data_IF_860342489914
#
_entry.id   IF_860342489914
#
_cell.length_a   1.000
_cell.length_b   1.000
_cell.length_c   1.000
_cell.angle_alpha   90.00
_cell.angle_beta   90.00
_cell.angle_gamma   90.00
#
_symmetry.space_group_name_H-M   'P 1'
#
loop_
_entity.id
_entity.type
_entity.pdbx_description
1 polymer ?
#
# COMPACT_ATOMS: atom_id res chain seq x y z
N UNK A 1 -4.53 12.37 -3.06
CA UNK A 1 -4.01 13.10 -3.13
C UNK A 1 -2.93 12.46 -2.70
N UNK A 2 -2.72 11.36 -1.24
CA UNK A 2 -1.23 11.03 -0.67
C UNK A 2 -0.96 9.83 -2.15
N UNK A 3 -1.66 8.78 -2.34
CA UNK A 3 -0.92 8.11 -3.22
C UNK A 3 -0.01 8.71 -4.34
N UNK A 4 -0.46 9.74 -4.99
CA UNK A 4 0.00 10.03 -6.29
C UNK A 4 1.29 11.35 -5.44
N UNK A 5 0.95 11.98 -4.26
CA UNK A 5 2.52 12.65 -3.75
C UNK A 5 3.64 11.41 -3.52
N UNK A 6 2.72 10.44 -2.89
CA UNK A 6 3.88 9.41 -2.62
C UNK A 6 4.86 8.67 -3.77
N UNK A 7 4.14 8.69 -4.82
CA UNK A 7 4.47 8.17 -6.03
C UNK A 7 5.91 8.82 -6.59
N UNK A 8 5.17 10.38 -6.68
CA UNK A 8 6.08 11.32 -7.62
C UNK A 8 7.65 11.77 -6.52
N UNK A 9 7.03 11.50 -5.15
CA UNK A 9 8.57 12.04 -4.84
C UNK A 9 9.68 10.76 -4.58
N UNK A 10 9.13 9.33 -4.01
CA UNK A 10 10.07 8.15 -4.41
C UNK A 10 10.74 7.95 -5.64
N UNK A 11 9.66 8.37 -7.02
CA UNK A 11 9.99 8.13 -7.96
C UNK A 11 11.66 9.57 -8.43
N UNK A 12 10.89 10.62 -7.76
CA UNK A 12 11.84 11.70 -7.96
C UNK A 12 13.37 11.28 -6.96
N UNK A 13 13.06 10.49 -5.87
CA UNK A 13 14.31 9.92 -5.63
C UNK A 13 14.79 8.61 -5.85
N UNK A 14 15.15 8.50 -6.91
CA UNK A 14 15.19 7.13 -7.67
C UNK A 14 15.11 5.87 -7.50
N UNK A 15 14.00 6.19 -6.64
CA UNK A 15 13.16 4.84 -6.05
C UNK A 15 12.47 3.91 -7.60
N UNK A 16 12.44 3.04 -7.35
CA UNK A 16 11.31 2.19 -8.13
C UNK A 16 10.42 2.17 -7.92
N UNK A 17 9.10 2.61 -8.35
CA UNK A 17 7.71 2.60 -7.62
C UNK A 17 6.80 1.57 -8.42
N UNK A 18 6.57 0.27 -8.17
CA UNK A 18 5.10 -0.20 -8.79
C UNK A 18 4.25 -0.52 -8.45
N UNK A 19 2.67 0.19 -8.72
CA UNK A 19 1.30 1.04 -7.93
C UNK A 19 0.72 -0.68 -8.69
N UNK A 20 -0.23 -1.13 -7.36
CA UNK A 20 -0.70 -2.28 -7.52
C UNK A 20 -2.17 -2.18 -6.75
N UNK A 21 -3.32 -2.75 -8.00
CA UNK A 21 -4.74 -2.56 -7.34
C UNK A 21 -5.17 -3.56 -6.21
N UNK A 22 -5.48 -3.27 -4.85
CA UNK A 22 -6.01 -4.73 -4.28
C UNK A 22 -7.00 -5.60 -5.58
N UNK A 23 -7.83 -4.58 -5.80
CA UNK A 23 -8.73 -5.29 -7.05
C UNK A 23 -8.64 -5.69 -8.52
N UNK A 24 -9.58 -6.60 -8.49
CA UNK A 24 -9.10 -7.21 -10.17
C UNK A 24 -8.67 -5.82 -10.94
N UNK A 25 -9.07 -4.49 -11.19
CA UNK A 25 -9.43 -3.78 -11.97
C UNK A 25 -8.31 -3.26 -11.53
N UNK A 26 -7.59 -2.62 -12.47
CA UNK A 26 -6.44 -1.64 -12.66
C UNK A 26 -6.28 -0.51 -12.69
N UNK A 27 -7.74 0.27 -12.94
CA UNK A 27 -8.36 1.32 -12.70
C UNK A 27 -9.02 1.40 -11.61
N UNK A 28 -8.43 2.15 -10.33
CA UNK A 28 -9.20 2.36 -8.90
C UNK A 28 -9.53 3.87 -8.83
N UNK A 29 -11.22 3.56 -8.40
CA UNK A 29 -11.75 4.95 -8.31
C UNK A 29 -11.17 5.65 -7.11
N UNK A 30 -10.41 6.85 -6.94
CA UNK A 30 -10.03 7.39 -6.23
C UNK A 30 -10.81 8.59 -5.57
N UNK A 31 -10.41 8.87 -3.93
CA UNK A 31 -11.53 9.75 -3.67
C UNK A 31 -11.51 10.85 -4.89
N UNK A 32 -12.64 11.77 -4.19
CA UNK A 32 -12.46 13.28 -4.89
C UNK A 32 -12.54 12.98 -6.57
N UNK A 33 -12.77 11.98 -7.19
CA UNK A 33 -13.45 12.08 -8.47
C UNK A 33 -12.02 11.75 -9.81
N UNK A 34 -11.08 11.40 -8.72
CA UNK A 34 -9.90 11.34 -9.56
C UNK A 34 -9.58 9.42 -9.72
N UNK A 35 -9.32 9.35 -11.16
CA UNK A 35 -9.23 8.06 -11.30
C UNK A 35 -7.67 7.48 -11.08
N UNK A 36 -6.64 6.78 -10.53
CA UNK A 36 -5.63 6.30 -11.03
C UNK A 36 -5.75 4.68 -11.46
N UNK A 37 -4.94 4.59 -12.79
CA UNK A 37 -4.48 3.37 -13.06
C UNK A 37 -3.23 2.93 -12.86
N UNK A 38 -3.38 1.95 -12.49
CA UNK A 38 -1.90 0.57 -11.78
C UNK A 38 -1.45 0.49 -12.49
N UNK A 39 0.08 -0.13 -12.62
CA UNK A 39 0.94 -0.26 -13.46
C UNK A 39 0.29 -2.07 -13.42
N UNK A 40 0.11 -2.93 -12.85
CA UNK A 40 -0.08 -4.59 -13.15
C UNK A 40 -1.06 -4.90 -12.05
N UNK A 41 -1.54 -6.03 -12.30
CA UNK A 41 -2.43 -6.45 -11.15
C UNK A 41 -1.27 -7.61 -9.75
N UNK A 42 -2.38 -7.11 -8.96
CA UNK A 42 -1.41 -7.63 -7.42
C UNK A 42 -1.19 -8.89 -8.27
N UNK A 43 -1.98 -9.68 -8.64
CA UNK A 43 -1.54 -11.16 -8.47
C UNK A 43 -0.28 -11.57 -9.43
N UNK A 44 -0.44 -10.90 -10.36
CA UNK A 44 1.13 -11.23 -10.83
C UNK A 44 2.52 -10.46 -10.22
N UNK A 45 2.07 -10.06 -9.20
CA UNK A 45 3.27 -9.67 -8.39
C UNK A 45 3.60 -10.21 -6.97
N UNK A 46 2.50 -11.40 -7.20
CA UNK A 46 2.90 -11.72 -5.61
C UNK A 46 3.40 -12.63 -4.87
N UNK A 47 4.56 -12.66 -6.04
CA UNK A 47 5.84 -13.36 -6.04
C UNK A 47 7.06 -12.56 -5.87
N UNK A 48 6.77 -11.56 -6.04
CA UNK A 48 7.53 -10.26 -6.50
C UNK A 48 8.26 -10.22 -4.85
N UNK A 49 9.84 -9.64 -4.76
CA UNK A 49 10.70 -9.56 -4.21
C UNK A 49 10.38 -7.89 -4.42
N UNK A 50 9.88 -7.28 -3.18
CA UNK A 50 9.74 -5.50 -2.72
C UNK A 50 10.83 -5.07 -1.46
N UNK A 51 11.72 -4.27 -1.74
CA UNK A 51 11.68 -3.53 -0.77
C UNK A 51 11.33 -3.00 0.48
N UNK A 52 10.10 -2.85 0.22
CA UNK A 52 9.19 -1.67 0.77
C UNK A 52 8.13 -1.92 0.16
N UNK A 53 6.51 -2.23 0.95
CA UNK A 53 5.22 -2.46 1.29
C UNK A 53 4.78 -1.06 1.53
N UNK A 54 4.04 -0.64 0.78
CA UNK A 54 3.55 0.92 1.42
C UNK A 54 1.90 1.16 1.07
N UNK A 55 0.73 0.32 2.03
CA UNK A 55 -0.26 0.64 2.13
C UNK A 55 -1.05 1.76 1.31
N UNK A 56 -1.88 2.31 0.63
CA UNK A 56 -2.61 3.68 1.00
C UNK A 56 -3.17 3.82 1.45
N UNK A 57 -3.15 5.18 2.04
CA UNK A 57 -4.40 5.40 3.22
C UNK A 57 -5.65 6.19 2.35
N UNK A 58 -6.75 6.40 3.03
CA UNK A 58 -7.57 7.29 3.05
C UNK A 58 -8.75 6.07 2.98
N UNK A 59 -10.11 6.67 3.61
CA UNK A 59 -11.54 5.80 3.97
C UNK A 59 -11.99 6.22 2.32
N UNK A 60 -12.73 5.20 1.68
CA UNK A 60 -13.01 3.79 2.19
C UNK A 60 -11.79 2.67 1.51
N UNK A 61 -10.86 3.26 0.87
CA UNK A 61 -9.49 2.55 0.29
C UNK A 61 -9.30 1.56 1.44
N UNK A 62 -8.90 1.83 2.83
CA UNK A 62 -8.40 1.38 3.91
C UNK A 62 -9.28 0.38 3.95
N UNK A 63 -10.21 0.85 4.22
CA UNK A 63 -11.18 -0.82 4.59
C UNK A 63 -10.78 -1.97 3.60
N UNK A 64 -10.77 -1.40 2.52
CA UNK A 64 -10.96 -2.66 1.05
C UNK A 64 -9.67 -2.93 1.10
N UNK A 65 -8.45 -2.27 1.56
CA UNK A 65 -7.00 -3.25 1.93
C UNK A 65 -7.13 -4.27 2.45
N UNK A 66 -7.77 -3.85 3.96
CA UNK A 66 -7.66 -5.43 4.73
C UNK A 66 -8.53 -6.43 4.44
N UNK A 67 -9.55 -6.22 3.28
CA UNK A 67 -9.83 -7.37 2.72
C UNK A 67 -9.15 -7.86 1.61
N UNK A 68 -8.00 -7.78 1.21
CA UNK A 68 -6.97 -8.32 0.49
C UNK A 68 -6.31 -9.37 0.65
N UNK A 69 -6.71 -10.40 0.79
CA UNK A 69 -5.88 -11.90 1.18
C UNK A 69 -4.37 -11.80 -0.15
N UNK A 70 -3.94 -11.82 -0.93
CA UNK A 70 -3.01 -11.66 -1.45
C UNK A 70 -1.71 -10.22 -1.25
N UNK A 71 -2.16 -9.45 -1.11
CA UNK A 71 -1.67 -8.15 -0.43
C UNK A 71 -1.16 -8.32 1.48
N UNK A 72 -2.52 -9.46 2.28
CA UNK A 72 -1.82 -10.04 3.15
C UNK A 72 -0.71 -10.51 3.29
N UNK A 73 -0.89 -11.45 2.13
CA UNK A 73 0.19 -12.69 2.30
C UNK A 73 1.55 -12.31 1.97
N UNK A 74 1.90 -10.73 1.26
CA UNK A 74 2.69 -10.07 1.11
C UNK A 74 3.47 -9.15 1.67
N UNK A 75 2.58 -9.04 2.64
CA UNK A 75 3.14 -7.99 3.94
C UNK A 75 3.27 -8.61 4.98
N UNK A 76 2.96 -10.04 5.07
CA UNK A 76 2.94 -10.98 6.26
C UNK A 76 4.30 -11.48 5.75
N UNK A 77 4.78 -11.94 4.51
CA UNK A 77 6.19 -12.82 4.18
C UNK A 77 7.03 -11.21 4.41
N UNK A 78 6.96 -10.20 4.30
CA UNK A 78 7.97 -8.89 4.77
C UNK A 78 8.50 -9.42 5.62
N UNK A 79 6.80 -9.35 6.73
CA UNK A 79 7.42 -9.43 8.38
C UNK A 79 8.14 -10.26 8.88
N UNK A 80 7.71 -11.59 8.41
CA UNK A 80 8.63 -12.92 8.95
C UNK A 80 9.62 -12.89 8.16
N UNK A 81 10.20 -11.83 7.13
CA UNK A 81 11.75 -11.70 6.32
C UNK A 81 12.30 -10.66 7.09
N UNK A 82 11.65 -10.19 8.31
CA UNK A 82 12.63 -8.69 8.91
C UNK A 82 12.34 -7.48 8.06
N UNK A 83 12.50 -7.68 7.09
CA UNK A 83 12.04 -6.68 5.92
C UNK A 83 10.88 -5.25 6.05
N UNK A 84 11.17 -3.85 5.95
CA UNK A 84 10.64 -3.32 6.30
C UNK A 84 9.56 -3.31 5.47
N UNK A 85 8.19 -3.14 6.09
CA UNK A 85 6.90 -2.45 5.53
C UNK A 85 6.16 -1.40 6.76
N UNK A 86 5.83 -0.47 5.54
CA UNK A 86 5.82 0.94 6.04
C UNK A 86 4.35 0.73 6.63
N UNK A 87 3.58 2.05 7.47
CA UNK A 87 2.52 2.74 7.75
C UNK A 87 2.24 4.24 7.38
N UNK A 88 1.69 3.88 6.71
CA UNK A 88 0.88 5.11 6.05
C UNK A 88 -0.47 6.06 6.50
N UNK A 89 -0.57 6.18 7.35
CA UNK A 89 -1.66 7.29 7.85
C UNK A 89 -2.94 6.21 8.24
N UNK A 90 -3.91 6.30 8.23
CA UNK A 90 -5.55 5.70 9.15
C UNK A 90 -5.44 4.11 8.16
N UNK A 91 -4.97 3.79 6.89
CA UNK A 91 -4.89 2.60 6.24
C UNK A 91 -4.51 1.72 7.14
N UNK A 92 -2.89 1.93 7.85
CA UNK A 92 -2.30 0.71 8.30
C UNK A 92 -2.67 0.25 10.10
N UNK A 93 -3.73 1.22 10.60
CA UNK A 93 -4.23 1.12 11.54
C UNK A 93 -5.26 -0.06 12.09
N UNK A 94 -5.99 -0.03 10.59
CA UNK A 94 -7.22 -0.67 10.60
C UNK A 94 -6.65 -2.00 9.83
N UNK A 95 -6.04 -2.09 8.56
CA UNK A 95 -5.71 -3.36 8.03
C UNK A 95 -3.99 -4.04 9.16
N UNK A 96 -3.28 -2.97 9.24
CA UNK A 96 -2.44 -4.25 10.29
C UNK A 96 -2.62 -4.42 11.61
N UNK A 97 -4.00 -3.74 12.28
CA UNK A 97 -4.37 -3.91 13.24
C UNK A 97 -5.36 -5.07 13.43
N UNK A 98 -6.02 -5.62 12.31
CA UNK A 98 -6.40 -6.91 12.08
C UNK A 98 -5.99 -7.91 11.43
N UNK A 99 -4.46 -7.31 11.42
CA UNK A 99 -3.32 -8.93 10.94
C UNK A 99 -2.93 -9.31 12.27
N UNK A 100 -2.66 -8.13 13.17
CA UNK A 100 -1.62 -8.21 14.60
C UNK A 100 -0.49 -7.72 14.50
N UNK A 101 -0.13 -7.19 12.95
CA UNK A 101 0.81 -6.30 12.58
C UNK A 101 1.40 -5.02 13.24
N UNK A 102 1.58 -4.78 14.38
CA UNK A 102 1.92 -3.71 14.95
C UNK A 102 3.19 -2.86 15.16
N UNK A 103 4.10 -3.96 14.75
CA UNK A 103 5.85 -3.69 14.78
C UNK A 103 6.57 -2.43 13.72
N UNK A 104 5.66 -2.54 12.72
CA UNK A 104 6.77 -2.35 11.20
C UNK A 104 7.21 -0.40 12.17
N UNK A 105 7.76 -0.14 11.06
CA UNK A 105 8.11 1.29 10.34
C UNK A 105 7.12 2.31 10.20
N UNK A 106 6.62 3.02 11.25
CA UNK A 106 5.50 3.91 11.14
C UNK A 106 6.11 5.70 10.18
N UNK A 107 5.50 6.20 9.21
CA UNK A 107 5.82 7.21 8.27
C UNK A 107 4.51 7.95 8.60
N UNK A 108 5.14 8.94 10.06
CA UNK A 108 4.44 9.96 10.28
C UNK A 108 4.27 11.06 8.82
N UNK A 109 3.42 11.38 7.95
CA UNK A 109 2.82 13.04 7.42
C UNK A 109 1.77 13.43 7.96
N UNK A 110 1.53 14.48 8.81
CA UNK A 110 1.02 15.40 9.17
C UNK A 110 0.67 16.46 7.64
N UNK A 111 -0.28 16.33 7.23
CA UNK A 111 -0.34 17.39 6.36
C UNK A 111 -2.01 17.72 6.75
N UNK A 112 -1.92 19.21 7.05
CA UNK A 112 -3.24 19.45 7.59
C UNK A 112 -4.42 19.37 6.80
#
# INVERSE_FOLDING_TARGET
MEVVITIDELRRASVNVTVLPVRKRLQVDACRGMDIVADAPISDCAGADFDLILPSGGMPGAATLGDGDILESMVKKHADEGQPYARFRVAPAVAFGSWGLMHGFAFWFDVE
#
